data_IF_338464513434
#
_entry.id   IF_338464513434
#
_cell.length_a   1.000
_cell.length_b   1.000
_cell.length_c   1.000
_cell.angle_alpha   90.00
_cell.angle_beta   90.00
_cell.angle_gamma   90.00
#
_symmetry.space_group_name_H-M   'P 1'
#
loop_
_entity.id
_entity.type
_entity.pdbx_description
1 polymer ?
#
# COMPACT_ATOMS: atom_id res chain seq x y z
N UNK A 1 -16.12 -1.16 15.68
CA UNK A 1 -17.02 -2.01 14.55
C UNK A 1 -17.51 -3.19 14.95
N UNK A 2 -19.19 -3.52 14.34
CA UNK A 2 -19.36 -4.84 15.02
C UNK A 2 -19.03 -6.18 14.04
N UNK A 3 -18.88 -5.98 12.74
CA UNK A 3 -17.98 -6.83 12.32
C UNK A 3 -17.42 -6.23 10.83
N UNK A 4 -16.35 -7.16 10.53
CA UNK A 4 -15.30 -6.97 9.30
C UNK A 4 -15.50 -7.99 8.65
N UNK A 5 -15.13 -7.92 7.08
CA UNK A 5 -15.08 -8.81 6.18
C UNK A 5 -13.80 -8.21 6.18
N UNK A 6 -12.51 -9.12 5.67
CA UNK A 6 -11.21 -8.76 4.94
C UNK A 6 -11.24 -9.72 3.86
N UNK A 7 -10.72 -9.21 3.02
CA UNK A 7 -10.79 -9.59 1.32
C UNK A 7 -9.33 -9.35 1.16
N UNK A 8 -8.76 -10.83 0.55
CA UNK A 8 -7.43 -10.45 -0.14
C UNK A 8 -7.29 -11.53 -1.21
N UNK A 9 -6.51 -11.44 -2.42
CA UNK A 9 -6.56 -12.19 -3.36
C UNK A 9 -5.86 -13.38 -3.40
N UNK A 10 -4.42 -13.39 -1.84
CA UNK A 10 -3.76 -13.80 -1.76
C UNK A 10 -3.99 -15.23 -0.43
N UNK A 11 -4.01 -16.23 -0.52
CA UNK A 11 -4.70 -17.57 0.66
C UNK A 11 -4.01 -17.18 1.18
N UNK A 12 -2.50 -17.06 1.45
CA UNK A 12 -1.15 -16.98 2.35
C UNK A 12 -1.66 -15.74 3.54
N UNK A 13 -2.06 -14.47 2.53
CA UNK A 13 -2.48 -13.38 3.45
C UNK A 13 -3.74 -13.56 4.24
N UNK A 14 -4.65 -14.53 3.67
CA UNK A 14 -5.39 -14.93 4.61
C UNK A 14 -5.21 -15.91 5.56
N UNK A 15 -4.52 -16.34 5.29
CA UNK A 15 -3.87 -17.60 6.52
C UNK A 15 -3.49 -16.86 7.83
N UNK A 16 -2.80 -15.81 7.62
CA UNK A 16 -2.12 -15.23 8.32
C UNK A 16 -2.53 -14.09 8.81
N UNK A 17 -3.40 -13.81 8.72
CA UNK A 17 -4.85 -12.41 8.91
C UNK A 17 -6.11 -13.02 9.67
N UNK A 18 -5.85 -14.93 9.64
CA UNK A 18 -6.54 -15.94 11.12
C UNK A 18 -5.55 -16.29 11.96
N UNK A 19 -4.67 -16.33 11.88
CA UNK A 19 -3.49 -16.63 12.71
C UNK A 19 -3.13 -15.39 13.78
N UNK A 20 -3.20 -14.66 12.94
CA UNK A 20 -3.59 -13.10 14.02
C UNK A 20 -4.55 -12.94 14.86
N UNK A 21 -5.72 -12.48 14.16
CA UNK A 21 -6.72 -12.57 14.50
C UNK A 21 -7.18 -13.67 15.44
N UNK A 22 -6.53 -14.31 15.42
CA UNK A 22 -6.91 -16.19 16.53
C UNK A 22 -5.68 -15.20 18.00
N UNK A 23 -4.50 -14.87 17.74
CA UNK A 23 -3.63 -14.62 18.49
C UNK A 23 -4.61 -13.54 19.31
N UNK A 24 -4.51 -12.70 18.67
CA UNK A 24 -5.11 -11.18 19.02
C UNK A 24 -6.48 -11.16 19.97
N UNK A 25 -7.40 -12.52 20.02
CA UNK A 25 -8.81 -12.34 20.26
C UNK A 25 -9.75 -12.08 19.68
N UNK A 26 -9.70 -11.67 18.31
CA UNK A 26 -10.18 -11.16 17.47
C UNK A 26 -11.60 -12.36 17.18
N UNK A 27 -12.84 -11.61 17.26
CA UNK A 27 -13.77 -12.89 17.09
C UNK A 27 -14.88 -12.62 15.50
N UNK A 28 -14.86 -10.99 15.51
CA UNK A 28 -15.69 -10.42 14.38
C UNK A 28 -14.98 -10.02 13.37
N UNK A 29 -13.97 -10.92 12.75
CA UNK A 29 -13.65 -10.39 11.39
C UNK A 29 -13.74 -12.18 10.62
N UNK A 30 -14.51 -11.93 9.37
CA UNK A 30 -14.40 -13.03 8.47
C UNK A 30 -13.58 -12.56 6.98
N UNK A 31 -12.31 -13.75 6.61
CA UNK A 31 -11.63 -13.74 5.76
C UNK A 31 -12.09 -14.65 4.82
N UNK A 32 -12.46 -13.32 3.59
CA UNK A 32 -12.62 -14.06 2.19
C UNK A 32 -11.73 -13.79 1.36
N UNK A 33 -11.44 -15.03 0.58
CA UNK A 33 -10.37 -14.93 -0.92
C UNK A 33 -11.68 -13.95 -1.92
N UNK A 34 -10.89 -13.10 -2.71
CA UNK A 34 -11.56 -12.35 -3.75
C UNK A 34 -10.34 -11.42 -4.64
N UNK A 35 -11.08 -10.49 -5.45
CA UNK A 35 -10.52 -9.71 -6.30
C UNK A 35 -11.42 -8.55 -5.99
N UNK A 36 -10.32 -7.57 -5.59
CA UNK A 36 -10.85 -5.98 -5.17
C UNK A 36 -11.40 -5.88 -6.57
N UNK A 37 -10.72 -5.43 -7.44
CA UNK A 37 -11.28 -5.24 -8.92
C UNK A 37 -12.75 -5.84 -9.18
N UNK A 38 -13.21 -6.50 -8.43
CA UNK A 38 -14.46 -7.20 -8.34
C UNK A 38 -15.07 -7.91 -7.63
N UNK A 39 -15.59 -6.81 -6.43
CA UNK A 39 -15.85 -7.33 -5.11
C UNK A 39 -17.04 -7.81 -5.09
N UNK A 40 -17.07 -9.30 -4.24
CA UNK A 40 -18.93 -9.71 -4.11
C UNK A 40 -19.44 -9.63 -3.48
N UNK A 41 -19.90 -8.37 -3.31
CA UNK A 41 -20.95 -7.89 -2.30
C UNK A 41 -21.98 -6.84 -3.52
N UNK A 42 -23.16 -6.89 -3.05
CA UNK A 42 -24.29 -5.86 -3.41
C UNK A 42 -23.43 -4.01 -3.15
N UNK A 43 -24.15 -3.28 -3.82
CA UNK A 43 -23.85 -1.80 -3.59
C UNK A 43 -24.48 -1.89 -2.52
N UNK A 44 -23.73 -0.36 -1.66
CA UNK A 44 -23.78 0.16 -0.25
C UNK A 44 -24.17 -0.99 0.44
N UNK A 45 -23.61 -2.47 0.68
CA UNK A 45 -22.73 -3.44 1.67
C UNK A 45 -22.42 -2.58 2.75
N UNK A 46 -21.75 -2.24 3.01
CA UNK A 46 -20.92 -1.62 4.15
C UNK A 46 -20.62 -0.37 4.23
N UNK A 47 -20.71 0.25 5.55
CA UNK A 47 -20.33 1.91 6.13
C UNK A 47 -18.96 2.10 6.50
N UNK A 48 -17.95 1.24 6.24
CA UNK A 48 -16.84 1.95 6.16
C UNK A 48 -16.20 0.76 5.29
N UNK A 49 -15.28 1.02 4.16
CA UNK A 49 -14.56 0.14 3.26
C UNK A 49 -13.09 0.82 3.19
N UNK A 50 -12.16 0.01 3.82
CA UNK A 50 -10.59 0.52 3.75
C UNK A 50 -9.61 -0.13 2.98
N UNK A 51 -9.01 0.28 2.31
CA UNK A 51 -8.01 -0.54 1.19
C UNK A 51 -6.86 0.30 2.11
N UNK A 52 -5.50 -0.96 2.10
CA UNK A 52 -4.46 -0.58 3.44
C UNK A 52 -3.09 -1.15 2.35
N UNK A 53 -2.15 -0.76 1.66
CA UNK A 53 -1.11 -1.15 1.25
C UNK A 53 -1.15 -2.12 0.56
N UNK A 54 -2.03 -1.84 -0.50
CA UNK A 54 -2.53 -3.07 -2.00
C UNK A 54 -3.12 -2.00 -2.89
N UNK A 55 -2.60 -0.76 -3.10
CA UNK A 55 -3.50 0.06 -4.71
C UNK A 55 -2.08 -0.01 -5.35
N UNK A 56 -1.11 0.09 -5.08
CA UNK A 56 -0.02 0.20 -5.59
C UNK A 56 0.59 -1.52 -6.20
N UNK A 57 -0.07 -2.23 -6.42
CA UNK A 57 -0.35 -3.43 -7.11
C UNK A 57 -1.14 -3.39 -7.91
N UNK A 58 -1.85 -2.67 -8.26
CA UNK A 58 -3.08 -2.73 -9.63
C UNK A 58 -2.78 -2.12 -10.13
N UNK A 59 -2.42 -2.58 -11.75
CA UNK A 59 -1.96 -1.96 -13.18
C UNK A 59 -3.17 -0.87 -13.67
N UNK A 60 -4.48 -1.25 -13.01
CA UNK A 60 -5.64 0.06 -13.05
C UNK A 60 -6.47 0.48 -11.51
N UNK A 61 -5.42 1.13 -11.09
CA UNK A 61 -6.02 1.38 -9.17
C UNK A 61 -7.23 1.97 -9.14
N UNK A 62 -7.53 2.39 -10.24
CA UNK A 62 -9.64 3.02 -9.98
C UNK A 62 -10.45 2.18 -10.39
N UNK A 63 -10.10 0.51 -10.91
CA UNK A 63 -11.07 -0.61 -10.82
C UNK A 63 -11.89 -0.81 -9.24
N UNK A 64 -10.50 -1.05 -8.18
CA UNK A 64 -10.60 -1.80 -6.90
C UNK A 64 -10.86 -0.47 -5.83
N UNK A 65 -10.92 1.03 -6.45
CA UNK A 65 -11.55 1.76 -6.10
C UNK A 65 -13.17 2.60 -6.49
N UNK A 66 -13.20 1.91 -7.74
CA UNK A 66 -14.71 2.33 -7.92
C UNK A 66 -15.30 1.37 -7.22
N UNK A 67 -14.91 -0.28 -7.26
CA UNK A 67 -15.76 -0.85 -6.48
C UNK A 67 -15.85 -0.98 -4.50
N UNK A 68 -14.93 -0.29 -4.60
CA UNK A 68 -14.67 -0.02 -3.22
C UNK A 68 -15.61 1.31 -2.68
N UNK A 69 -15.66 1.96 -3.70
CA UNK A 69 -16.98 3.07 -3.90
C UNK A 69 -18.75 2.54 -3.72
N UNK A 70 -18.72 1.36 -4.53
CA UNK A 70 -19.84 1.08 -5.46
C UNK A 70 -20.30 0.24 -4.04
N UNK A 71 -19.44 -0.52 -3.25
CA UNK A 71 -20.10 -1.02 -1.78
C UNK A 71 -20.10 -0.63 -1.02
N UNK A 72 -19.62 0.76 -0.73
CA UNK A 72 -19.48 1.85 0.05
C UNK A 72 -21.25 2.38 0.13
N UNK A 73 -22.04 2.44 1.62
CA UNK A 73 -23.11 2.68 1.51
C UNK A 73 -23.39 4.56 1.00
N UNK A 74 -24.37 5.24 0.84
CA UNK A 74 -24.21 6.33 0.62
C UNK A 74 -24.56 6.97 2.20
N UNK A 75 -23.32 8.33 2.51
CA UNK A 75 -23.15 8.79 3.83
C UNK A 75 -22.25 7.84 4.33
N UNK A 76 -21.78 6.76 3.62
CA UNK A 76 -20.78 6.08 4.26
C UNK A 76 -19.08 6.42 4.41
N UNK A 77 -18.30 5.64 4.39
CA UNK A 77 -17.08 5.68 4.75
C UNK A 77 -15.95 5.19 4.05
N UNK A 78 -15.27 5.66 3.00
CA UNK A 78 -13.85 4.93 2.98
C UNK A 78 -12.53 5.75 3.14
N UNK A 79 -11.93 4.19 3.52
CA UNK A 79 -10.39 5.23 3.74
C UNK A 79 -9.28 4.14 2.59
N UNK A 80 -8.36 5.25 1.51
CA UNK A 80 -7.32 4.84 1.28
C UNK A 80 -6.07 4.81 1.93
N UNK A 81 -4.96 3.99 2.31
CA UNK A 81 -4.04 4.30 2.95
C UNK A 81 -2.73 3.39 2.06
N UNK A 82 -1.85 4.00 1.52
CA UNK A 82 -0.98 3.39 0.42
C UNK A 82 0.37 4.32 0.45
N UNK A 83 1.15 3.77 0.12
CA UNK A 83 2.82 4.13 -0.37
C UNK A 83 2.63 5.31 -1.19
N UNK A 84 3.22 6.32 -1.12
CA UNK A 84 3.21 7.38 -1.93
C UNK A 84 4.64 7.54 -2.64
N UNK A 85 4.45 7.91 -3.71
CA UNK A 85 5.97 7.88 -4.75
C UNK A 85 5.65 9.54 -4.62
N UNK A 86 7.34 10.27 -4.47
CA UNK A 86 8.33 11.54 -4.98
C UNK A 86 7.10 12.39 -5.86
N UNK A 87 6.51 13.72 -5.65
CA UNK A 87 6.33 14.26 -6.99
C UNK A 87 6.57 14.36 -7.93
N UNK A 88 7.91 14.32 -8.05
CA UNK A 88 9.00 14.66 -8.66
C UNK A 88 9.43 13.19 -10.08
N UNK A 89 9.23 13.25 -11.05
CA UNK A 89 9.10 11.70 -11.69
C UNK A 89 10.50 11.03 -11.58
N UNK A 90 11.44 11.34 -11.76
CA UNK A 90 12.88 10.70 -11.62
C UNK A 90 13.35 9.76 -10.29
N UNK A 91 12.62 10.80 -9.23
CA UNK A 91 12.99 10.11 -7.96
C UNK A 91 11.72 8.83 -8.04
N UNK A 92 10.12 9.45 -8.22
CA UNK A 92 9.17 8.46 -8.72
C UNK A 92 9.88 7.19 -9.12
N UNK A 93 10.50 7.33 -10.76
CA UNK A 93 10.60 6.17 -11.64
C UNK A 93 11.76 5.54 -10.86
N UNK A 94 12.61 5.91 -10.09
CA UNK A 94 13.71 5.22 -9.57
C UNK A 94 12.71 4.67 -8.17
N UNK A 95 12.18 4.87 -7.62
CA UNK A 95 11.53 4.02 -6.63
C UNK A 95 10.79 3.02 -6.78
N UNK A 96 9.72 3.12 -7.67
CA UNK A 96 9.25 2.02 -8.15
C UNK A 96 10.24 1.06 -8.88
N UNK A 97 11.08 1.43 -9.19
CA UNK A 97 12.14 0.40 -10.06
C UNK A 97 12.68 -0.73 -8.79
N UNK A 98 13.21 0.47 -7.98
CA UNK A 98 13.94 -0.58 -6.86
C UNK A 98 12.89 -1.39 -5.79
N UNK A 99 11.42 -0.83 -6.16
CA UNK A 99 9.98 -1.72 -5.01
C UNK A 99 9.94 -2.69 -6.01
N UNK A 100 10.08 -2.63 -7.30
CA UNK A 100 9.77 -4.36 -8.57
C UNK A 100 10.73 -4.80 -8.36
N UNK A 101 12.16 -4.71 -8.23
CA UNK A 101 13.32 -5.61 -7.86
C UNK A 101 13.08 -6.27 -6.59
N UNK A 102 12.72 -5.40 -5.64
CA UNK A 102 12.20 -6.18 -4.29
C UNK A 102 11.32 -6.89 -4.40
N UNK A 103 10.32 -6.42 -4.83
CA UNK A 103 8.84 -7.27 -4.84
C UNK A 103 8.40 -7.13 -6.62
N UNK A 104 8.40 -8.27 -7.02
CA UNK A 104 7.85 -8.56 -8.40
C UNK A 104 5.76 -8.34 -8.36
N UNK A 105 5.31 -8.43 -7.45
CA UNK A 105 4.19 -7.84 -7.28
C UNK A 105 3.75 -6.55 -7.69
N UNK A 106 4.43 -5.38 -6.98
CA UNK A 106 4.72 -4.01 -7.15
C UNK A 106 4.28 -3.66 -8.66
N UNK A 107 3.12 -2.68 -8.88
CA UNK A 107 3.30 -2.29 -10.10
C UNK A 107 3.80 -1.01 -9.85
N UNK A 108 3.57 0.01 -8.86
CA UNK A 108 3.53 1.49 -8.91
C UNK A 108 3.03 1.95 -7.82
N UNK A 109 3.92 2.76 -6.74
CA UNK A 109 3.11 3.68 -5.81
C UNK A 109 3.17 4.87 -6.81
N UNK A 110 2.22 5.76 -6.23
CA UNK A 110 1.58 6.94 -7.38
C UNK A 110 1.62 8.18 -6.38
N UNK A 111 2.27 9.14 -7.07
CA UNK A 111 2.18 10.89 -6.23
C UNK A 111 0.57 10.88 -5.36
N UNK A 112 0.70 12.01 -4.69
CA UNK A 112 -0.62 11.91 -3.69
C UNK A 112 -1.63 12.56 -4.49
N UNK A 113 -1.27 13.36 -5.24
CA UNK A 113 -2.16 14.17 -6.48
C UNK A 113 -2.42 13.22 -7.16
N UNK A 114 -2.08 11.91 -7.50
CA UNK A 114 -2.55 10.80 -8.32
C UNK A 114 -3.87 10.37 -7.61
N UNK A 115 -3.17 9.86 -6.89
CA UNK A 115 -4.41 9.16 -5.83
C UNK A 115 -5.31 9.62 -5.21
N UNK A 116 -5.25 10.84 -4.83
CA UNK A 116 -6.43 11.72 -4.60
C UNK A 116 -7.54 12.01 -5.99
N UNK A 117 -6.72 12.47 -7.04
CA UNK A 117 -7.51 12.21 -8.00
C UNK A 117 -8.37 10.95 -8.68
N UNK A 118 -7.63 9.68 -8.26
CA UNK A 118 -8.64 8.40 -8.35
C UNK A 118 -9.45 8.52 -7.14
N UNK A 119 -9.20 8.94 -6.17
CA UNK A 119 -10.55 8.57 -5.32
C UNK A 119 -11.47 9.54 -5.26
N UNK A 120 -11.53 11.26 -5.60
CA UNK A 120 -12.06 11.93 -5.97
C UNK A 120 -13.25 11.75 -7.29
N UNK A 121 -12.52 11.50 -8.27
CA UNK A 121 -12.97 10.78 -9.64
C UNK A 121 -13.90 9.74 -9.40
N UNK A 122 -13.70 8.96 -8.12
CA UNK A 122 -15.23 8.18 -7.95
C UNK A 122 -16.50 8.16 -7.51
N UNK A 123 -16.37 10.03 -6.97
CA UNK A 123 -17.33 10.49 -6.32
C UNK A 123 -16.79 10.56 -4.82
N UNK A 124 -16.12 10.53 -4.27
CA UNK A 124 -15.48 10.55 -2.85
C UNK A 124 -15.37 12.06 -2.73
N UNK A 125 -16.26 12.48 -1.60
CA UNK A 125 -15.30 13.49 -0.90
C UNK A 125 -14.85 13.42 -0.04
N UNK A 126 -13.56 14.21 -0.30
CA UNK A 126 -12.36 14.00 0.84
C UNK A 126 -12.19 14.42 2.24
N UNK A 127 -12.66 13.91 3.02
CA UNK A 127 -12.90 14.91 4.29
C UNK A 127 -11.64 15.29 5.16
N UNK A 128 -10.63 14.03 5.01
CA UNK A 128 -9.05 13.92 5.92
C UNK A 128 -8.22 13.53 4.67
N UNK A 129 -6.84 13.79 4.65
CA UNK A 129 -5.79 14.13 4.17
C UNK A 129 -4.62 13.96 4.95
N UNK A 130 -4.06 12.90 4.95
CA UNK A 130 -2.89 13.05 5.91
C UNK A 130 -1.51 12.52 5.71
N UNK A 131 -0.43 12.75 5.49
CA UNK A 131 1.03 11.68 5.37
C UNK A 131 1.52 11.24 6.55
N UNK A 132 2.62 10.23 6.76
CA UNK A 132 3.09 9.76 7.67
C UNK A 132 4.41 9.28 6.85
N UNK A 133 5.58 9.64 7.73
CA UNK A 133 6.75 8.90 7.65
C UNK A 133 6.69 7.52 8.01
N UNK A 134 7.45 5.90 7.52
CA UNK A 134 7.58 5.27 8.25
C UNK A 134 8.69 4.50 7.74
N UNK A 135 9.77 4.00 9.11
CA UNK A 135 10.97 4.17 9.00
C UNK A 135 10.72 2.57 8.52
N UNK A 136 11.67 2.11 7.58
CA UNK A 136 11.95 0.43 7.10
C UNK A 136 13.17 0.00 6.93
N UNK A 137 13.07 -0.87 7.88
CA UNK A 137 14.93 -1.82 7.70
C UNK A 137 15.38 -2.45 6.46
N UNK A 138 15.77 -2.24 5.81
CA UNK A 138 15.85 -2.37 4.23
C UNK A 138 16.41 -4.02 3.78
N UNK A 139 17.11 -4.68 4.94
CA UNK A 139 17.12 -6.05 4.68
C UNK A 139 15.66 -6.97 5.43
N UNK A 140 15.60 -6.55 6.35
CA UNK A 140 14.02 -7.22 6.89
C UNK A 140 12.92 -6.64 5.74
N UNK A 141 13.06 -5.43 4.68
CA UNK A 141 12.36 -5.97 3.69
C UNK A 141 12.49 -6.87 2.78
N UNK A 142 13.40 -6.58 2.22
CA UNK A 142 13.68 -7.89 1.05
C UNK A 142 13.45 -9.35 1.36
N UNK A 143 14.03 -9.47 2.80
CA UNK A 143 13.92 -10.89 3.33
C UNK A 143 12.46 -11.10 3.45
N UNK A 144 11.47 -10.26 3.70
CA UNK A 144 10.01 -10.57 3.44
C UNK A 144 9.46 -10.62 2.01
N UNK A 145 10.03 -10.33 0.88
CA UNK A 145 9.61 -10.91 0.03
C UNK A 145 10.42 -11.55 -1.23
N UNK A 146 11.05 -12.47 -0.35
CA UNK A 146 12.10 -13.35 -0.49
C UNK A 146 13.43 -12.75 -2.00
N UNK A 147 13.51 -11.57 -1.47
CA UNK A 147 14.15 -10.80 -2.44
C UNK A 147 15.57 -11.82 -3.10
N UNK A 148 15.61 -11.85 -4.34
CA UNK A 148 16.84 -12.71 -4.92
C UNK A 148 18.04 -12.09 -4.74
N UNK A 149 19.70 -12.85 -4.85
CA UNK A 149 20.73 -11.91 -4.56
C UNK A 149 21.53 -11.13 -5.34
N UNK A 150 20.53 -11.13 -6.42
CA UNK A 150 21.32 -10.13 -7.47
C UNK A 150 20.57 -8.75 -7.88
N UNK A 151 18.66 -8.92 -7.34
CA UNK A 151 17.98 -7.53 -6.77
C UNK A 151 18.91 -7.30 -5.58
N UNK A 152 18.69 -7.80 -4.72
CA UNK A 152 19.57 -7.41 -3.26
C UNK A 152 20.55 -6.70 -3.73
N UNK A 153 21.90 -7.09 -4.00
CA UNK A 153 22.87 -5.93 -4.87
C UNK A 153 22.31 -5.41 -5.12
N UNK A 154 21.94 -5.50 -6.52
CA UNK A 154 21.22 -4.07 -7.01
C UNK A 154 20.53 -2.73 -6.25
N UNK A 155 19.81 -2.94 -5.43
CA UNK A 155 19.26 -2.44 -4.49
C UNK A 155 20.06 -1.87 -3.07
N UNK A 156 21.36 -2.45 -2.87
CA UNK A 156 22.03 -2.22 -1.83
C UNK A 156 23.02 -1.28 -2.38
N UNK A 157 23.42 -1.33 -3.82
CA UNK A 157 24.23 -0.32 -4.51
C UNK A 157 23.54 0.77 -4.60
N UNK A 158 22.30 0.53 -4.93
CA UNK A 158 21.28 2.01 -5.22
C UNK A 158 21.73 2.72 -3.60
N UNK A 159 21.16 2.47 -2.85
CA UNK A 159 21.18 2.78 -1.67
C UNK A 159 22.44 3.15 -0.83
N UNK A 160 23.61 2.43 -1.23
CA UNK A 160 24.79 2.96 -0.69
C UNK A 160 25.77 4.61 -0.99
N UNK A 161 24.97 4.61 -2.93
CA UNK A 161 25.39 5.27 -3.89
C UNK A 161 24.68 6.86 -3.07
N UNK A 162 23.39 6.40 -2.74
CA UNK A 162 22.32 7.66 -2.29
C UNK A 162 23.11 8.18 -0.90
N UNK A 163 23.82 7.44 0.05
CA UNK A 163 24.45 7.56 1.25
C UNK A 163 25.49 8.17 1.56
N UNK A 164 26.56 8.17 -0.60
CA UNK A 164 27.65 8.47 -0.45
C UNK A 164 27.41 10.12 -1.20
N UNK A 165 25.96 10.33 -1.02
CA UNK A 165 25.68 11.62 -1.65
C UNK A 165 25.76 11.75 -3.49
N UNK A 166 25.42 10.07 -3.96
CA UNK A 166 25.39 10.11 -5.03
C UNK A 166 23.88 10.32 -5.78
N UNK A 167 23.10 9.43 -6.97
CA UNK A 167 21.84 9.74 -7.49
C UNK A 167 20.75 9.12 -6.47
N UNK A 168 20.24 10.20 -5.95
CA UNK A 168 18.86 9.78 -5.20
C UNK A 168 18.14 9.24 -5.85
N UNK A 169 17.52 7.69 -4.89
CA UNK A 169 17.01 6.72 -4.55
C UNK A 169 15.03 7.26 -5.04
N UNK A 170 14.74 8.16 -4.38
CA UNK A 170 13.51 8.70 -4.07
C UNK A 170 12.70 7.88 -2.27
N UNK A 171 13.68 7.29 -1.79
CA UNK A 171 13.45 6.41 -0.54
C UNK A 171 14.19 7.03 0.62
N UNK A 172 14.97 7.78 0.09
CA UNK A 172 15.93 8.65 1.20
C UNK A 172 16.25 7.68 2.62
N UNK A 173 17.59 6.68 1.65
CA UNK A 173 18.21 5.80 2.72
C UNK A 173 18.96 6.62 3.99
N UNK A 174 19.21 6.03 5.24
CA UNK A 174 20.12 6.42 5.91
C UNK A 174 20.31 5.76 7.07
N UNK A 175 21.47 5.17 7.80
CA UNK A 175 21.96 4.58 8.69
C UNK A 175 21.45 4.28 9.63
N UNK A 176 21.45 3.60 10.66
CA UNK A 176 20.71 3.33 12.27
C UNK A 176 21.46 1.59 12.54
N UNK A 177 22.37 1.86 13.72
CA UNK A 177 22.63 0.77 13.93
C UNK A 177 23.09 -0.40 13.38
N UNK A 178 24.43 -0.25 11.90
CA UNK A 178 25.15 -0.42 11.55
C UNK A 178 24.01 -0.74 10.03
N UNK A 179 22.72 -0.74 10.14
CA UNK A 179 21.95 -1.32 8.97
C UNK A 179 21.35 -0.02 8.30
N UNK A 180 21.00 -0.48 7.24
CA UNK A 180 20.19 0.35 6.02
C UNK A 180 18.73 0.37 6.18
N UNK A 181 18.53 1.68 6.69
CA UNK A 181 17.03 2.30 6.69
C UNK A 181 16.69 3.23 5.55
N UNK A 182 15.21 3.70 5.47
CA UNK A 182 14.60 4.42 4.58
C UNK A 182 13.78 4.66 5.15
N UNK A 183 12.89 5.54 4.05
CA UNK A 183 11.24 5.85 4.41
C UNK A 183 10.48 5.53 3.28
N UNK A 184 9.49 4.86 3.76
CA UNK A 184 8.14 5.02 2.99
C UNK A 184 7.25 6.06 3.29
N UNK A 185 6.97 6.83 2.75
CA UNK A 185 6.02 8.05 2.75
C UNK A 185 4.44 7.69 2.64
N UNK A 186 3.94 7.26 3.38
CA UNK A 186 2.79 6.34 3.10
C UNK A 186 1.47 7.78 3.15
N UNK A 187 0.27 7.71 2.41
CA UNK A 187 -0.85 8.78 2.46
C UNK A 187 -2.10 7.97 3.15
N UNK A 188 -2.82 8.97 4.20
CA UNK A 188 -4.01 8.30 4.48
C UNK A 188 -5.13 9.29 3.86
N UNK A 189 -5.98 8.89 2.95
CA UNK A 189 -6.65 9.04 2.37
C UNK A 189 -8.20 9.16 3.20
N UNK A 190 -9.27 9.77 3.98
CA UNK A 190 -10.64 9.19 4.48
C UNK A 190 -11.61 10.15 3.73
N UNK A 191 -12.73 9.48 3.34
CA UNK A 191 -13.86 10.51 1.99
C UNK A 191 -15.37 9.82 2.81
N UNK A 192 -15.88 10.94 2.16
CA UNK A 192 -17.50 10.13 2.24
C UNK A 192 -17.83 10.06 0.93
N UNK A 193 -18.90 8.79 0.98
CA UNK A 193 -19.94 9.07 0.23
C UNK A 193 -20.93 9.45 -0.16
#
# INVERSE_FOLDING_TARGET
VSRVTALDATPEMMSEGRRLAKAEGVTNVVFEQGDAGHLPYPDGSFDLVACRIALHHFQAPREPVQEMFRVCRAGGHMAIIDIASADDRDLAASHNRLERLRDPSHTRAMPVAELREIAEGCGLEIVRSSGAEVEQNLNRRMDLTDTGPDQRRIILDAMNQELEGGTATGMRPFRRDGEIMFYHSWLILVGRK
#
